data_IF_783679849014
#
_entry.id   IF_783679849014
#
_cell.length_a   1.000
_cell.length_b   1.000
_cell.length_c   1.000
_cell.angle_alpha   90.00
_cell.angle_beta   90.00
_cell.angle_gamma   90.00
#
_symmetry.space_group_name_H-M   'P 1'
#
loop_
_entity.id
_entity.type
_entity.pdbx_description
1 polymer ?
#
# COMPACT_ATOMS: atom_id res chain seq x y z
N UNK A 1 0.60 38.17 12.21
CA UNK A 1 0.02 37.92 10.80
C UNK A 1 -0.62 36.97 11.54
N UNK A 2 -2.61 37.14 11.29
CA UNK A 2 -3.48 36.34 12.18
C UNK A 2 -3.47 35.48 10.87
N UNK A 3 -4.01 34.08 12.12
CA UNK A 3 -3.81 32.38 11.26
C UNK A 3 -5.59 32.34 10.80
N UNK A 4 -5.29 31.88 9.13
CA UNK A 4 -6.45 31.80 8.71
C UNK A 4 -7.41 29.99 8.82
N UNK A 5 -8.35 30.04 9.40
CA UNK A 5 -9.30 28.93 10.07
C UNK A 5 -10.41 28.90 8.38
N UNK A 6 -10.55 27.40 8.48
CA UNK A 6 -11.62 27.09 7.60
C UNK A 6 -11.53 25.72 6.84
N UNK A 7 -12.51 24.98 6.35
CA UNK A 7 -12.44 24.47 6.23
C UNK A 7 -12.03 23.41 4.53
N UNK A 8 -10.99 22.92 4.30
CA UNK A 8 -9.92 22.09 3.03
C UNK A 8 -10.21 20.81 2.60
N UNK A 9 -10.31 20.43 1.18
CA UNK A 9 -10.38 19.03 0.62
C UNK A 9 -8.86 19.31 -0.02
N UNK A 10 -8.30 18.13 -0.05
CA UNK A 10 -6.88 17.90 -0.97
C UNK A 10 -7.20 16.18 -1.50
N UNK A 11 -6.73 16.32 -2.63
CA UNK A 11 -6.55 14.97 -3.56
C UNK A 11 -5.36 14.80 -4.04
N UNK A 12 -4.89 13.43 -4.02
CA UNK A 12 -3.94 13.40 -4.45
C UNK A 12 -4.00 11.64 -5.02
N UNK A 13 -3.36 11.99 -6.89
CA UNK A 13 -3.90 10.96 -7.35
C UNK A 13 -2.45 9.68 -7.01
N UNK A 14 -2.94 8.41 -6.84
CA UNK A 14 -1.98 7.19 -6.26
C UNK A 14 -1.49 6.56 -7.48
N UNK A 15 -0.14 6.53 -7.43
CA UNK A 15 0.48 5.75 -8.79
C UNK A 15 0.55 4.68 -9.17
N UNK A 16 0.15 3.64 -7.74
CA UNK A 16 -0.23 1.60 -7.90
C UNK A 16 -1.46 2.17 -6.71
N UNK A 17 -2.28 0.70 -7.13
CA UNK A 17 -3.15 -0.06 -6.07
C UNK A 17 -3.11 -0.10 -4.43
N UNK A 18 -3.29 1.03 -3.97
CA UNK A 18 -3.40 0.59 -2.49
C UNK A 18 -4.25 -0.37 -1.91
N UNK A 19 -4.26 -0.66 -0.65
CA UNK A 19 -5.00 -1.26 0.24
C UNK A 19 -5.68 -0.39 1.28
N UNK A 20 -7.06 0.64 0.55
CA UNK A 20 -7.49 1.72 1.42
C UNK A 20 -8.24 1.03 2.69
N UNK A 21 -8.55 -0.17 2.83
CA UNK A 21 -8.89 -0.92 4.23
C UNK A 21 -8.11 -1.18 5.28
N UNK A 22 -6.41 -0.98 4.67
CA UNK A 22 -5.48 -1.04 5.59
C UNK A 22 -5.02 0.13 6.07
N UNK A 23 -5.67 1.35 5.55
CA UNK A 23 -4.84 2.37 5.99
C UNK A 23 -5.17 2.92 7.55
N UNK A 24 -3.74 3.57 7.33
CA UNK A 24 -3.59 4.32 9.04
C UNK A 24 -3.47 5.64 9.02
N UNK A 25 -3.80 6.26 10.17
CA UNK A 25 -3.71 7.59 10.23
C UNK A 25 -3.26 7.95 11.26
N UNK A 26 -2.50 9.37 11.40
CA UNK A 26 -2.14 9.54 12.68
C UNK A 26 -2.41 11.03 12.71
N UNK A 27 -2.65 12.02 13.22
CA UNK A 27 -2.44 13.51 13.33
C UNK A 27 -1.65 13.63 14.90
N UNK A 28 -0.48 14.46 14.59
CA UNK A 28 0.57 14.51 15.67
C UNK A 28 1.48 16.27 15.19
N UNK A 29 0.88 17.11 16.58
CA UNK A 29 2.25 18.54 16.24
C UNK A 29 1.47 19.35 15.07
N UNK A 30 0.40 19.27 14.63
CA UNK A 30 -0.53 19.79 13.42
C UNK A 30 -0.11 19.29 11.82
N UNK A 31 0.51 18.17 11.95
CA UNK A 31 1.24 16.72 10.98
C UNK A 31 -0.18 15.92 11.08
N UNK A 32 -0.88 15.81 9.65
CA UNK A 32 -1.91 14.14 9.44
C UNK A 32 -0.96 13.80 8.45
N UNK A 33 -0.23 12.77 9.37
CA UNK A 33 0.10 11.22 8.71
C UNK A 33 -0.71 10.32 7.68
N UNK A 34 -0.51 10.30 6.92
CA UNK A 34 -1.58 9.22 6.54
C UNK A 34 -0.98 8.16 5.60
N UNK A 35 -0.50 6.63 5.89
CA UNK A 35 -0.63 5.73 5.52
C UNK A 35 -1.03 4.74 4.72
N UNK A 36 -1.10 4.39 3.59
CA UNK A 36 -1.53 3.41 2.21
C UNK A 36 -0.73 2.48 1.96
N UNK A 37 -0.63 1.02 2.44
CA UNK A 37 -0.21 -0.10 2.11
C UNK A 37 -0.25 -0.41 0.72
N UNK A 38 0.60 -1.00 -0.47
CA UNK A 38 0.45 -1.38 -1.29
C UNK A 38 -0.19 -2.69 -1.26
N UNK A 39 -1.06 -2.94 -2.38
CA UNK A 39 -1.17 -4.37 -2.75
C UNK A 39 -0.25 -5.35 -3.27
N UNK A 40 0.04 -6.28 -2.47
CA UNK A 40 1.13 -7.32 -2.96
C UNK A 40 1.05 -8.06 -3.95
N UNK A 41 2.06 -7.52 -5.21
CA UNK A 41 2.65 -7.94 -6.62
C UNK A 41 2.55 -9.66 -6.67
N UNK A 42 1.14 -10.59 -6.59
CA UNK A 42 1.92 -11.87 -6.82
C UNK A 42 2.58 -12.73 -7.80
N UNK A 43 2.68 -11.52 -9.02
CA UNK A 43 3.26 -11.98 -10.10
C UNK A 43 4.41 -12.05 -10.43
N UNK A 44 5.05 -11.73 -9.84
CA UNK A 44 7.39 -11.62 -9.14
C UNK A 44 7.55 -12.97 -8.53
N UNK A 45 6.54 -13.71 -7.76
CA UNK A 45 6.63 -15.19 -7.32
C UNK A 45 7.36 -16.13 -8.72
N UNK A 46 8.44 -16.07 -9.03
CA UNK A 46 8.37 -17.55 -9.48
C UNK A 46 8.19 -18.21 -8.41
N UNK A 47 7.70 -20.19 -9.45
CA UNK A 47 7.88 -20.98 -8.34
C UNK A 47 8.34 -22.12 -9.19
N UNK A 48 9.45 -22.12 -8.72
CA UNK A 48 10.38 -23.48 -9.20
C UNK A 48 9.41 -24.89 -8.71
N UNK A 49 8.71 -25.40 -9.81
CA UNK A 49 8.39 -26.71 -9.88
C UNK A 49 9.23 -27.47 -9.99
N UNK A 50 9.84 -28.93 -9.25
CA UNK A 50 10.53 -29.73 -8.91
C UNK A 50 10.10 -30.94 -9.65
N UNK A 51 10.78 -31.26 -10.63
CA UNK A 51 10.17 -32.95 -11.69
C UNK A 51 10.40 -33.71 -10.83
N UNK A 52 9.89 -34.37 -10.49
CA UNK A 52 10.52 -35.81 -9.97
C UNK A 52 10.16 -36.70 -10.72
N UNK A 53 11.18 -37.59 -11.65
CA UNK A 53 11.16 -39.02 -12.46
C UNK A 53 11.05 -40.30 -11.60
N UNK A 54 10.09 -40.67 -11.80
CA UNK A 54 9.62 -42.19 -11.03
C UNK A 54 10.22 -42.77 -11.64
N UNK A 55 11.79 -43.66 -11.30
CA UNK A 55 12.68 -44.37 -12.09
C UNK A 55 11.60 -45.92 -11.75
N UNK A 56 10.85 -46.40 -12.78
CA UNK A 56 10.23 -48.00 -12.99
C UNK A 56 11.56 -48.68 -12.35
N UNK A 57 11.23 -49.79 -11.29
CA UNK A 57 12.03 -50.76 -10.92
C UNK A 57 11.58 -51.98 -10.97
#
# INVERSE_FOLDING_TARGET
MERYFGSFVKSVALPRPVNSRQAKTRLSRGLLEVVLPRVPDLREKEHDIPVKTEEEG
#
